data_IF_389972374164
#
_entry.id   IF_389972374164
#
_cell.length_a   1.000
_cell.length_b   1.000
_cell.length_c   1.000
_cell.angle_alpha   90.00
_cell.angle_beta   90.00
_cell.angle_gamma   90.00
#
_symmetry.space_group_name_H-M   'P 1'
#
loop_
_entity.id
_entity.type
_entity.pdbx_description
1 polymer ?
#
# COMPACT_ATOMS: atom_id res chain seq x y z
N UNK A 1 14.27 28.79 -3.19
CA UNK A 1 13.72 27.47 -3.19
C UNK A 1 12.82 27.05 -4.18
N UNK A 2 11.67 27.61 -4.57
CA UNK A 2 10.81 27.50 -5.73
C UNK A 2 11.03 27.65 -6.86
N UNK A 3 11.86 28.34 -7.04
CA UNK A 3 12.67 28.16 -8.66
C UNK A 3 13.89 27.02 -8.49
N UNK A 4 14.32 26.38 -7.93
CA UNK A 4 15.40 25.88 -7.39
C UNK A 4 14.46 24.55 -7.78
N UNK A 5 13.70 24.29 -7.39
CA UNK A 5 12.65 23.15 -7.37
C UNK A 5 11.68 22.76 -8.60
N UNK A 6 11.37 23.97 -9.47
CA UNK A 6 10.99 23.69 -10.75
C UNK A 6 12.17 23.95 -11.70
N UNK A 7 13.39 24.13 -11.50
CA UNK A 7 14.69 23.54 -12.24
C UNK A 7 15.14 21.87 -12.51
N UNK A 8 14.78 21.82 -10.83
CA UNK A 8 14.57 20.35 -10.66
C UNK A 8 13.87 19.42 -11.54
N UNK A 9 12.59 20.34 -11.35
CA UNK A 9 11.50 18.96 -12.10
C UNK A 9 11.51 18.93 -13.29
N UNK A 10 12.07 19.67 -14.19
CA UNK A 10 11.99 20.25 -15.53
C UNK A 10 13.37 19.39 -16.05
N UNK A 11 14.31 19.22 -15.35
CA UNK A 11 15.80 18.43 -15.65
C UNK A 11 14.92 17.09 -15.74
N UNK A 12 14.17 16.76 -14.87
CA UNK A 12 13.97 15.09 -14.82
C UNK A 12 12.29 15.07 -15.04
N UNK A 13 11.71 16.12 -15.84
CA UNK A 13 10.28 15.75 -16.86
C UNK A 13 9.90 14.49 -17.51
N UNK A 14 11.15 14.53 -18.25
CA UNK A 14 11.46 13.32 -19.35
C UNK A 14 11.30 11.66 -18.64
N UNK A 15 11.98 11.59 -17.43
CA UNK A 15 12.19 10.22 -16.70
C UNK A 15 10.94 10.30 -16.02
N UNK A 16 9.94 11.41 -15.52
CA UNK A 16 8.77 11.21 -14.46
C UNK A 16 7.50 10.74 -15.68
N UNK A 17 8.05 11.52 -17.21
CA UNK A 17 6.66 11.12 -17.80
C UNK A 17 7.03 9.95 -18.04
N UNK A 18 8.19 9.56 -19.11
CA UNK A 18 8.44 7.94 -18.59
C UNK A 18 7.84 6.68 -17.58
N UNK A 19 8.27 7.21 -16.18
CA UNK A 19 7.83 6.77 -15.30
C UNK A 19 6.19 7.01 -15.23
N UNK A 20 5.53 7.35 -15.32
CA UNK A 20 3.98 7.87 -15.49
C UNK A 20 3.40 7.14 -16.82
N UNK A 21 4.01 7.26 -17.60
CA UNK A 21 3.09 6.22 -18.57
C UNK A 21 3.58 4.76 -18.41
N UNK A 22 4.52 4.44 -17.78
CA UNK A 22 4.66 3.25 -17.84
C UNK A 22 4.17 2.09 -16.76
N UNK A 23 3.69 3.37 -16.03
CA UNK A 23 3.21 3.11 -14.47
C UNK A 23 1.79 3.24 -15.11
N UNK A 24 1.14 3.84 -15.95
CA UNK A 24 -0.35 3.57 -16.52
C UNK A 24 -0.30 2.48 -17.56
N UNK A 25 0.70 2.31 -18.43
CA UNK A 25 0.49 0.66 -19.02
C UNK A 25 0.53 -0.52 -18.37
N UNK A 26 1.31 -0.33 -17.05
CA UNK A 26 0.77 -1.43 -16.12
C UNK A 26 -0.17 -1.60 -15.75
N UNK A 27 -0.64 -0.04 -14.91
CA UNK A 27 -2.07 -0.53 -14.40
C UNK A 27 -3.27 -1.29 -15.34
N UNK A 28 -3.56 -0.43 -16.99
CA UNK A 28 -3.84 -1.09 -17.99
C UNK A 28 -4.15 -2.68 -18.13
N UNK A 29 -2.49 -2.70 -18.37
CA UNK A 29 -2.29 -4.03 -18.23
C UNK A 29 -2.70 -5.33 -17.46
N UNK A 30 -2.43 -4.76 -16.39
CA UNK A 30 -3.05 -5.41 -14.57
C UNK A 30 -4.44 -5.74 -14.69
N UNK A 31 -5.26 -4.36 -14.84
CA UNK A 31 -6.52 -4.66 -15.20
C UNK A 31 -7.30 -5.76 -16.20
N UNK A 32 -6.44 -5.62 -17.52
CA UNK A 32 -6.92 -6.38 -18.84
C UNK A 32 -7.17 -8.00 -18.11
N UNK A 33 -5.57 -8.18 -17.36
CA UNK A 33 -5.53 -9.53 -16.73
C UNK A 33 -5.91 -9.71 -16.19
N UNK A 34 -6.47 -9.23 -14.92
CA UNK A 34 -7.12 -9.05 -13.72
C UNK A 34 -8.91 -9.97 -14.40
N UNK A 35 -9.31 -8.81 -15.20
CA UNK A 35 -10.99 -8.95 -15.87
C UNK A 35 -10.68 -10.16 -16.96
N UNK A 36 -9.77 -10.71 -17.78
CA UNK A 36 -9.44 -11.57 -18.23
C UNK A 36 -9.63 -13.27 -17.58
N UNK A 37 -8.80 -13.47 -16.50
CA UNK A 37 -8.63 -14.37 -15.38
C UNK A 37 -10.52 -14.28 -14.71
N UNK A 38 -11.12 -13.06 -14.28
CA UNK A 38 -11.76 -13.23 -13.37
C UNK A 38 -13.15 -14.14 -14.71
N UNK A 39 -13.49 -13.35 -16.05
CA UNK A 39 -14.17 -14.13 -17.20
C UNK A 39 -13.75 -15.60 -17.27
N UNK A 40 -12.62 -16.24 -17.41
CA UNK A 40 -12.51 -17.33 -17.56
C UNK A 40 -12.57 -18.33 -16.45
N UNK A 41 -12.92 -18.00 -15.45
CA UNK A 41 -13.20 -18.40 -14.26
C UNK A 41 -11.95 -19.58 -13.41
N UNK A 42 -10.98 -18.94 -14.10
CA UNK A 42 -10.19 -19.53 -13.31
C UNK A 42 -9.27 -18.91 -11.91
N UNK A 43 -10.22 -18.19 -11.82
CA UNK A 43 -9.74 -17.65 -10.24
C UNK A 43 -10.59 -18.58 -9.02
N UNK A 44 -11.69 -19.27 -9.99
CA UNK A 44 -12.66 -19.90 -8.89
C UNK A 44 -11.89 -21.01 -7.43
N UNK A 45 -10.45 -22.13 -8.12
CA UNK A 45 -10.30 -22.73 -7.40
C UNK A 45 -9.12 -21.84 -6.39
N UNK A 46 -9.00 -20.78 -7.14
CA UNK A 46 -8.04 -19.85 -6.00
C UNK A 46 -9.15 -19.32 -4.84
N UNK A 47 -9.91 -18.78 -5.24
CA UNK A 47 -10.66 -18.33 -3.58
C UNK A 47 -11.01 -19.53 -3.26
N UNK A 48 -11.58 -20.70 -3.76
CA UNK A 48 -11.35 -22.26 -2.67
C UNK A 48 -10.60 -22.01 -2.00
N UNK A 49 -8.79 -22.23 -1.96
CA UNK A 49 -7.81 -22.38 -1.48
C UNK A 49 -7.78 -21.13 -0.57
N UNK A 50 -8.39 -20.00 -1.01
CA UNK A 50 -8.30 -18.84 0.12
C UNK A 50 -8.94 -19.26 1.46
N UNK A 51 -10.32 -19.92 0.72
CA UNK A 51 -11.39 -20.07 2.05
C UNK A 51 -10.72 -21.06 2.93
N UNK A 52 -10.55 -22.12 2.40
CA UNK A 52 -9.61 -23.02 3.34
C UNK A 52 -8.34 -22.71 3.78
N UNK A 53 -7.66 -21.99 3.29
CA UNK A 53 -6.41 -21.55 4.19
C UNK A 53 -6.56 -20.81 5.62
N UNK A 54 -7.61 -20.01 4.94
CA UNK A 54 -7.88 -19.07 6.18
C UNK A 54 -8.81 -19.92 7.29
N UNK A 55 -9.55 -20.82 7.06
CA UNK A 55 -10.72 -21.57 7.97
C UNK A 55 -9.39 -22.51 8.68
N UNK A 56 -8.66 -23.13 8.04
CA UNK A 56 -6.95 -23.60 8.45
C UNK A 56 -6.58 -22.83 9.73
N UNK A 57 -5.89 -21.83 8.82
CA UNK A 57 -5.30 -20.53 9.91
C UNK A 57 -6.12 -20.69 11.48
N UNK A 58 -7.40 -20.26 10.77
CA UNK A 58 -8.41 -19.69 12.20
C UNK A 58 -8.35 -21.13 13.20
N UNK A 59 -8.73 -22.40 13.16
CA UNK A 59 -8.59 -23.17 13.63
C UNK A 59 -7.25 -23.48 14.75
N UNK A 60 -6.27 -23.39 13.47
CA UNK A 60 -4.85 -23.83 14.63
C UNK A 60 -3.82 -22.97 14.96
N UNK A 61 -4.22 -21.62 15.00
CA UNK A 61 -3.70 -20.25 16.18
C UNK A 61 -4.48 -20.04 17.33
N UNK A 62 -3.95 -20.45 18.12
CA UNK A 62 -4.25 -20.46 19.75
C UNK A 62 -4.48 -19.27 19.89
N UNK A 63 -5.97 -19.04 20.77
CA UNK A 63 -6.64 -17.99 21.05
C UNK A 63 -5.47 -17.12 22.04
N UNK A 64 -4.86 -17.79 22.34
CA UNK A 64 -3.44 -16.60 23.32
C UNK A 64 -2.77 -15.52 22.78
N UNK A 65 -2.58 -16.66 21.03
CA UNK A 65 -1.83 -15.74 20.11
C UNK A 65 -2.38 -14.52 19.27
N UNK A 66 -3.69 -14.45 19.50
CA UNK A 66 -4.86 -13.57 18.78
C UNK A 66 -4.90 -12.01 19.14
N UNK A 67 -4.14 -11.61 20.36
CA UNK A 67 -3.49 -10.57 21.05
C UNK A 67 -2.70 -9.90 20.03
N UNK A 68 -1.66 -10.99 19.95
CA UNK A 68 -0.47 -10.77 19.64
C UNK A 68 -0.44 -9.93 18.10
N UNK A 69 -1.38 -10.99 17.36
CA UNK A 69 -1.71 -10.35 15.87
C UNK A 69 -2.46 -9.67 15.91
N UNK A 70 -3.22 -9.20 16.68
CA UNK A 70 -4.47 -7.74 16.50
C UNK A 70 -2.82 -6.50 16.74
N UNK A 71 -2.48 -6.66 18.24
CA UNK A 71 -1.36 -5.76 17.92
C UNK A 71 -1.00 -5.09 16.63
N UNK A 72 0.17 -6.33 15.99
CA UNK A 72 0.59 -6.11 14.66
C UNK A 72 0.09 -5.76 13.08
N UNK A 73 -1.33 -6.34 13.64
CA UNK A 73 -2.52 -5.38 12.56
C UNK A 73 -2.45 -4.34 12.49
N UNK A 74 -3.02 -3.46 13.81
CA UNK A 74 -2.69 -2.69 14.38
C UNK A 74 -1.76 -1.48 14.15
N UNK A 75 -0.51 -1.55 14.38
CA UNK A 75 0.51 -0.89 14.28
C UNK A 75 1.08 -0.94 13.18
N UNK A 76 0.99 -2.13 12.08
CA UNK A 76 1.05 -2.03 10.63
C UNK A 76 -0.34 -1.64 9.53
N UNK A 77 -1.08 -1.51 10.67
CA UNK A 77 -2.08 -0.45 9.62
C UNK A 77 -1.71 0.44 8.79
N UNK A 78 -2.40 1.19 7.87
CA UNK A 78 -2.58 2.05 6.82
C UNK A 78 -2.58 3.23 7.71
N UNK A 79 -3.32 3.36 8.60
CA UNK A 79 -3.67 4.33 9.56
C UNK A 79 -2.64 4.66 10.89
N UNK A 80 -2.09 4.12 11.00
CA UNK A 80 -0.74 4.20 11.98
C UNK A 80 0.17 4.30 11.18
N UNK A 81 0.46 3.92 10.27
CA UNK A 81 1.68 4.21 9.17
C UNK A 81 1.86 5.58 8.45
N UNK A 82 0.62 6.31 8.08
CA UNK A 82 0.39 7.64 8.01
C UNK A 82 0.53 8.13 8.82
N UNK A 83 0.04 8.28 9.98
CA UNK A 83 -0.10 8.94 11.26
C UNK A 83 1.87 9.00 11.70
N UNK A 84 2.22 7.79 11.63
CA UNK A 84 3.97 7.91 11.88
C UNK A 84 4.47 8.77 10.34
N UNK A 85 3.84 8.52 9.40
CA UNK A 85 4.60 9.32 8.35
C UNK A 85 4.73 10.71 8.69
N UNK A 86 3.38 11.20 8.71
CA UNK A 86 3.20 12.76 9.55
C UNK A 86 4.44 13.32 10.70
N UNK A 87 4.31 12.40 11.10
CA UNK A 87 5.21 12.76 12.59
C UNK A 87 6.55 12.83 12.19
N UNK A 88 7.05 11.89 11.39
CA UNK A 88 8.74 11.95 10.99
C UNK A 88 8.82 12.89 9.81
N UNK A 89 7.97 12.77 9.15
CA UNK A 89 7.87 13.97 7.81
C UNK A 89 8.36 15.43 8.99
N UNK A 90 7.09 15.88 10.28
CA UNK A 90 7.02 16.97 10.41
C UNK A 90 8.80 17.29 11.26
N UNK A 91 9.00 15.82 12.15
CA UNK A 91 10.37 15.61 12.53
C UNK A 91 11.32 16.29 11.29
N UNK A 92 11.92 15.54 10.70
CA UNK A 92 12.47 15.88 9.10
C UNK A 92 12.48 17.75 8.65
N UNK A 93 11.10 18.20 8.84
CA UNK A 93 11.06 19.45 8.82
C UNK A 93 11.35 20.51 9.53
N UNK A 94 11.57 19.77 10.51
CA UNK A 94 12.05 20.69 12.02
C UNK A 94 13.96 20.27 11.55
N UNK A 95 14.14 19.39 11.24
CA UNK A 95 15.81 19.35 11.15
C UNK A 95 16.13 19.92 9.63
N UNK A 96 15.32 20.64 9.11
CA UNK A 96 15.36 21.24 7.30
C UNK A 96 15.75 20.14 6.69
N UNK A 97 15.55 18.68 6.40
CA UNK A 97 15.52 18.10 5.62
C UNK A 97 14.33 17.81 4.85
N UNK A 98 14.18 19.30 3.94
CA UNK A 98 12.40 18.81 3.70
C UNK A 98 12.94 18.04 2.25
N UNK A 99 13.63 17.33 1.65
CA UNK A 99 13.44 16.31 0.43
C UNK A 99 13.14 15.12 1.19
N UNK A 100 14.18 14.60 2.29
CA UNK A 100 13.58 14.13 3.17
C UNK A 100 11.93 13.50 3.67
N UNK A 101 11.73 14.57 4.13
CA UNK A 101 10.41 15.08 4.54
C UNK A 101 8.97 14.51 3.48
N UNK A 102 9.62 15.47 2.39
CA UNK A 102 8.64 14.92 0.98
C UNK A 102 9.03 13.58 0.41
N UNK A 103 9.84 12.94 0.31
CA UNK A 103 10.03 11.74 -0.05
C UNK A 103 8.73 11.16 0.89
N UNK A 104 9.18 10.75 2.12
CA UNK A 104 7.82 10.30 3.31
C UNK A 104 7.18 10.36 2.36
N UNK A 105 6.07 11.23 2.73
CA UNK A 105 4.72 12.44 2.47
C UNK A 105 4.18 11.73 1.24
N UNK A 106 5.38 11.91 -0.07
CA UNK A 106 4.73 11.35 -1.25
C UNK A 106 4.75 10.10 -1.24
N UNK A 107 5.83 9.31 -1.27
CA UNK A 107 5.45 7.67 -0.93
C UNK A 107 4.21 7.45 -0.28
N UNK A 108 3.90 7.64 0.79
CA UNK A 108 3.34 6.89 1.75
C UNK A 108 1.92 7.31 1.44
N UNK A 109 1.96 8.68 0.95
CA UNK A 109 0.67 8.98 0.83
C UNK A 109 0.02 8.83 -0.94
N UNK A 110 0.79 8.65 -1.50
CA UNK A 110 0.59 8.37 -2.95
C UNK A 110 -0.30 6.84 -3.09
N UNK A 111 0.62 5.89 -2.32
CA UNK A 111 0.31 5.17 -2.12
C UNK A 111 -1.09 4.75 -1.29
N UNK A 112 -0.96 5.17 -0.48
CA UNK A 112 -2.31 5.26 -0.06
C UNK A 112 -3.32 5.36 -0.85
N UNK A 113 -3.46 6.68 -1.40
CA UNK A 113 -4.43 7.24 -2.39
C UNK A 113 -4.59 6.08 -3.84
N UNK A 114 -3.42 5.29 -3.85
CA UNK A 114 -3.53 4.55 -5.23
C UNK A 114 -4.21 3.53 -4.65
N UNK A 115 -3.94 2.93 -3.38
CA UNK A 115 -4.39 1.41 -2.64
C UNK A 115 -6.25 2.10 -3.10
N UNK A 116 -6.76 2.85 -2.90
CA UNK A 116 -8.11 3.66 -2.94
C UNK A 116 -8.77 3.10 -4.41
N UNK A 117 -7.95 3.30 -5.08
CA UNK A 117 -8.66 4.08 -6.77
C UNK A 117 -7.94 2.54 -6.99
N UNK A 118 -7.15 1.41 -6.73
CA UNK A 118 -7.33 0.32 -7.20
C UNK A 118 -8.34 -0.55 -6.44
N UNK A 119 -8.62 -0.32 -5.20
CA UNK A 119 -9.95 -0.50 -4.66
C UNK A 119 -11.21 -0.73 -5.71
N UNK A 120 -11.16 0.35 -6.12
CA UNK A 120 -12.51 0.87 -6.50
C UNK A 120 -12.44 0.19 -8.40
N UNK A 121 -10.87 -0.06 -8.72
CA UNK A 121 -10.57 -0.79 -9.90
C UNK A 121 -11.17 -1.91 -9.90
N UNK A 122 -10.60 -3.03 -9.13
CA UNK A 122 -11.05 -4.29 -8.78
C UNK A 122 -12.05 -4.56 -8.13
N UNK A 123 -12.89 -4.21 -7.33
CA UNK A 123 -13.87 -4.69 -6.22
C UNK A 123 -14.17 -5.96 -5.62
N UNK A 124 -13.36 -6.45 -5.56
CA UNK A 124 -13.32 -7.80 -5.28
C UNK A 124 -13.58 -7.46 -3.63
N UNK A 125 -14.58 -8.55 -3.64
CA UNK A 125 -15.57 -8.40 -2.15
C UNK A 125 -14.64 -9.75 -1.37
N UNK A 126 -14.92 -9.54 -0.03
CA UNK A 126 -13.94 -10.49 0.95
C UNK A 126 -15.13 -11.28 0.99
N UNK A 127 -14.43 -12.54 1.66
CA UNK A 127 -14.89 -13.67 1.72
C UNK A 127 -15.64 -13.61 3.11
N UNK A 128 -17.03 -13.92 3.15
CA UNK A 128 -18.19 -13.93 4.29
C UNK A 128 -17.83 -15.32 5.19
N UNK A 129 -16.79 -15.15 5.57
CA UNK A 129 -16.21 -16.75 6.97
C UNK A 129 -16.76 -16.32 8.38
N UNK A 130 -16.54 -14.92 8.78
CA UNK A 130 -17.24 -14.34 10.25
C UNK A 130 -17.52 -13.06 9.86
N UNK A 131 -18.48 -12.92 11.56
CA UNK A 131 -18.80 -11.74 11.54
C UNK A 131 -17.82 -11.08 12.02
N UNK A 132 -16.74 -10.45 10.87
CA UNK A 132 -15.59 -9.09 11.19
C UNK A 132 -16.53 -8.34 11.45
N UNK A 133 -16.28 -7.41 12.35
CA UNK A 133 -16.78 -6.37 12.86
C UNK A 133 -16.10 -5.28 11.66
N UNK A 134 -14.42 -4.89 12.26
CA UNK A 134 -13.36 -4.41 11.90
C UNK A 134 -13.38 -3.72 10.51
N UNK A 135 -13.52 -4.84 9.38
CA UNK A 135 -12.82 -4.41 8.11
C UNK A 135 -13.93 -4.14 7.34
N UNK A 136 -14.21 -2.99 6.63
CA UNK A 136 -15.24 -2.39 5.53
C UNK A 136 -14.21 -2.78 4.06
N UNK A 137 -15.17 -2.46 2.93
CA UNK A 137 -14.55 -2.37 1.93
C UNK A 137 -14.10 -4.02 1.40
N UNK A 138 -13.20 -3.42 -0.15
CA UNK A 138 -12.86 -4.16 -0.84
C UNK A 138 -11.64 -4.95 -0.59
N UNK A 139 -11.07 -6.73 -0.87
CA UNK A 139 -10.54 -7.08 -0.79
C UNK A 139 -8.77 -7.06 -0.90
N UNK A 140 -9.03 -6.27 -2.55
CA UNK A 140 -7.70 -6.26 -2.90
C UNK A 140 -7.49 -5.15 -3.44
N UNK A 141 -6.15 -4.42 -3.78
CA UNK A 141 -5.08 -4.56 -3.25
C UNK A 141 -5.07 -4.55 -1.34
N UNK A 142 -4.15 -5.25 -1.06
CA UNK A 142 -3.84 -4.98 0.24
C UNK A 142 -3.36 -3.75 0.79
N UNK A 143 -4.06 -3.09 1.76
CA UNK A 143 -3.68 -1.75 2.20
C UNK A 143 -2.62 -1.56 3.23
N UNK A 144 -2.79 -2.77 3.87
CA UNK A 144 -1.23 -3.33 5.33
C UNK A 144 -0.24 -3.11 4.49
N UNK A 145 -0.12 -4.22 3.02
CA UNK A 145 0.79 -4.51 2.47
C UNK A 145 1.51 -3.39 1.23
N UNK A 146 0.44 -2.81 0.67
CA UNK A 146 0.98 -1.47 0.27
C UNK A 146 1.79 -0.42 0.53
N UNK A 147 1.09 0.18 1.86
CA UNK A 147 1.56 0.91 2.98
C UNK A 147 2.63 0.82 3.60
N UNK A 148 2.75 -0.73 3.66
CA UNK A 148 3.87 -0.73 4.72
C UNK A 148 5.15 -1.04 3.77
N UNK A 149 5.14 -1.43 2.97
CA UNK A 149 6.15 -1.52 1.40
C UNK A 149 6.74 -0.11 1.62
N UNK A 150 5.42 0.40 1.35
CA UNK A 150 5.71 2.08 1.02
C UNK A 150 6.55 2.95 1.86
N UNK A 151 6.52 2.75 3.32
CA UNK A 151 6.81 3.04 4.17
C UNK A 151 7.64 3.07 4.91
N UNK A 152 8.42 1.17 4.24
CA UNK A 152 9.70 0.74 5.10
C UNK A 152 10.63 1.14 3.88
N UNK A 153 10.60 1.34 2.39
CA UNK A 153 11.85 1.31 1.30
C UNK A 153 11.70 3.21 1.66
N UNK A 154 10.92 4.07 1.77
CA UNK A 154 10.70 5.76 2.22
C UNK A 154 11.55 5.88 3.40
N UNK A 155 11.44 5.04 4.30
CA UNK A 155 12.15 5.15 5.54
C UNK A 155 13.59 4.57 5.36
N UNK A 156 14.06 3.92 4.83
CA UNK A 156 15.18 2.80 4.29
C UNK A 156 15.87 4.01 3.82
N UNK A 157 15.31 4.18 2.74
CA UNK A 157 16.07 5.78 1.82
C UNK A 157 16.63 6.41 2.79
N UNK A 158 15.40 7.50 3.46
CA UNK A 158 15.97 8.34 4.46
C UNK A 158 17.13 7.90 5.03
N UNK A 159 17.10 6.76 5.59
CA UNK A 159 18.08 6.56 6.71
C UNK A 159 19.39 6.14 6.01
N UNK A 160 19.43 5.45 4.87
CA UNK A 160 20.55 5.70 3.80
C UNK A 160 21.26 7.14 3.54
N UNK A 161 20.39 7.61 3.48
CA UNK A 161 20.76 9.21 2.80
C UNK A 161 21.81 10.20 4.09
N UNK A 162 21.22 9.94 5.16
CA UNK A 162 21.24 10.41 6.26
C UNK A 162 22.93 10.11 6.71
N UNK A 163 23.56 9.29 6.32
CA UNK A 163 25.03 8.42 6.16
C UNK A 163 25.99 9.61 5.49
#
# INVERSE_FOLDING_TARGET
MLMQLVTEIKKYKNVILKLFISFIVFLLFFSALTYALKISHILEPFMVMDKITLLTIHEYVPSSLVGLFKFFTVVGSPYSLIAATIILAGFLMIRKDVRASLVMLFSVGGVSVLNVVLKHIFMRTRPHLWDRTFEHGYSFPSGHSMVSIAFILALTFVLWRSK
#
